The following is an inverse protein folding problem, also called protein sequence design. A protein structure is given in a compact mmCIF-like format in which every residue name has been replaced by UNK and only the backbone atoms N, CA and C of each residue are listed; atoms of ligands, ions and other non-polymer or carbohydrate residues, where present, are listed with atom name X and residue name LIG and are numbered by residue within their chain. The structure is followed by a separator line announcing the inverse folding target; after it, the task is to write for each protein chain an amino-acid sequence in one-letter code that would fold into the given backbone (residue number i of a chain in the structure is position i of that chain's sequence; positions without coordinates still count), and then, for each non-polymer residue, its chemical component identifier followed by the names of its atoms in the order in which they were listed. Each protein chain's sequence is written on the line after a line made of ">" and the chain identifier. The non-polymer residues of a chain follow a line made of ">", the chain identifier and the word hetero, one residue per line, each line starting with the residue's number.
data_IF_898785017371
#
_entry.id   IF_898785017371
#
_cell.length_a   1.000
_cell.length_b   1.000
_cell.length_c   1.000
_cell.angle_alpha   90.00
_cell.angle_beta   90.00
_cell.angle_gamma   90.00
#
_symmetry.space_group_name_H-M   'P 1'
#
loop_
_entity.id
_entity.type
_entity.pdbx_description
1 polymer ?
#
# COMPACT_ATOMS: atom_id res chain seq x y z
N UNK A 1 54.42 11.33 37.96
CA UNK A 1 53.42 9.79 38.48
C UNK A 1 52.02 9.96 38.19
N UNK A 2 51.01 9.73 36.86
CA UNK A 2 50.89 8.86 36.21
C UNK A 2 49.97 9.46 34.75
N UNK A 3 50.50 9.41 33.96
CA UNK A 3 49.33 9.89 32.24
C UNK A 3 48.30 8.82 32.19
N UNK A 4 47.44 9.76 31.26
CA UNK A 4 46.29 8.83 30.37
C UNK A 4 45.32 7.94 31.00
N UNK A 5 44.40 7.86 30.39
CA UNK A 5 43.61 7.91 28.47
C UNK A 5 42.16 8.23 29.02
N UNK A 6 41.63 9.13 28.70
CA UNK A 6 40.16 9.31 27.87
C UNK A 6 40.47 7.91 26.33
N UNK A 7 39.31 7.03 26.71
CA UNK A 7 39.22 6.28 25.67
C UNK A 7 37.88 6.12 25.88
N UNK A 8 37.25 5.97 24.76
CA UNK A 8 35.68 5.90 24.24
C UNK A 8 35.55 3.97 24.71
N UNK A 9 34.62 3.43 25.24
CA UNK A 9 33.77 2.63 24.81
C UNK A 9 32.35 2.94 24.44
N UNK A 10 32.26 3.03 23.38
CA UNK A 10 30.96 3.17 22.37
C UNK A 10 30.48 1.33 22.43
N UNK A 11 29.44 1.02 22.88
CA UNK A 11 29.54 -0.14 22.32
C UNK A 11 29.37 -0.64 20.78
N UNK A 12 30.04 -1.39 20.21
CA UNK A 12 30.11 -1.51 18.94
C UNK A 12 28.66 -2.70 18.38
N UNK A 13 27.83 -1.96 18.43
CA UNK A 13 26.32 -3.01 17.36
C UNK A 13 26.72 -3.03 16.41
N UNK A 14 27.56 -3.52 16.08
CA UNK A 14 27.54 -4.27 14.51
C UNK A 14 28.13 -6.30 14.85
N UNK A 15 27.00 -6.81 15.23
CA UNK A 15 26.95 -7.98 15.27
C UNK A 15 27.32 -9.04 14.68
N UNK A 16 28.36 -9.98 14.47
CA UNK A 16 28.16 -10.57 13.25
C UNK A 16 26.68 -11.53 12.84
N UNK A 17 26.44 -11.97 11.77
CA UNK A 17 25.13 -12.83 11.58
C UNK A 17 25.00 -13.51 12.12
N UNK A 18 25.66 -14.32 12.75
CA UNK A 18 25.43 -15.60 13.85
C UNK A 18 25.28 -15.10 15.11
N UNK A 19 25.78 -13.74 15.64
CA UNK A 19 25.82 -13.47 17.24
C UNK A 19 24.04 -12.34 17.04
N UNK A 20 23.98 -11.20 15.88
CA UNK A 20 22.55 -10.83 15.88
C UNK A 20 21.21 -12.27 15.84
N UNK A 21 21.47 -13.36 14.96
CA UNK A 21 20.01 -14.54 15.00
C UNK A 21 20.46 -14.99 16.33
N UNK A 22 21.57 -15.32 17.34
CA UNK A 22 21.40 -15.62 18.38
C UNK A 22 20.40 -15.01 19.64
N UNK A 23 21.24 -13.37 19.60
CA UNK A 23 20.67 -12.25 20.21
C UNK A 23 18.87 -11.55 19.95
N UNK A 24 18.75 -12.19 18.72
CA UNK A 24 17.39 -12.37 18.32
C UNK A 24 16.72 -13.42 19.01
N UNK A 25 16.98 -14.86 19.03
CA UNK A 25 16.24 -16.04 19.26
C UNK A 25 16.11 -15.59 21.04
N UNK A 26 17.24 -14.94 21.64
CA UNK A 26 17.21 -14.86 23.12
C UNK A 26 15.82 -14.29 23.44
N UNK A 27 16.11 -12.73 22.92
CA UNK A 27 15.46 -11.60 23.26
C UNK A 27 13.75 -11.92 22.76
N UNK A 28 13.67 -12.85 21.65
CA UNK A 28 11.65 -13.43 21.40
C UNK A 28 12.11 -14.64 22.33
N UNK A 29 12.35 -15.14 22.63
CA UNK A 29 12.48 -16.29 24.04
C UNK A 29 11.65 -15.35 25.19
N UNK A 30 11.81 -14.03 25.08
CA UNK A 30 11.49 -13.24 26.65
C UNK A 30 9.73 -13.75 26.66
N UNK A 31 9.90 -14.21 27.78
CA UNK A 31 8.62 -14.13 28.68
C UNK A 31 7.47 -12.82 28.53
N UNK A 32 8.45 -11.97 29.32
CA UNK A 32 7.82 -10.48 29.08
C UNK A 32 7.43 -9.52 28.26
N UNK A 33 7.17 -10.59 27.38
CA UNK A 33 6.72 -10.33 25.75
C UNK A 33 5.00 -10.81 25.77
N UNK A 34 5.07 -11.44 26.50
CA UNK A 34 3.76 -12.81 26.72
C UNK A 34 2.50 -12.09 27.81
N UNK A 35 2.98 -10.91 28.40
CA UNK A 35 2.15 -10.33 29.36
C UNK A 35 0.80 -9.38 29.27
N UNK A 36 0.08 -10.17 28.78
CA UNK A 36 -1.43 -9.06 28.06
C UNK A 36 -1.65 -9.94 26.87
N UNK A 37 -3.77 -10.30 27.27
CA UNK A 37 -4.20 -10.58 26.35
C UNK A 37 -3.56 -10.34 25.22
N UNK A 38 -3.23 -11.50 23.67
CA UNK A 38 -2.88 -11.14 22.40
C UNK A 38 -4.01 -10.61 21.78
N UNK A 39 -3.30 -9.63 20.98
CA UNK A 39 -4.41 -8.86 19.97
C UNK A 39 -5.09 -9.65 19.70
N UNK A 40 -5.14 -10.94 19.47
CA UNK A 40 -6.12 -12.04 18.66
C UNK A 40 -6.93 -12.40 19.74
N UNK A 41 -6.83 -12.52 20.83
CA UNK A 41 -7.78 -12.50 21.56
C UNK A 41 -8.59 -11.85 22.17
N UNK A 42 -7.95 -10.29 22.25
CA UNK A 42 -8.90 -9.03 23.03
C UNK A 42 -9.80 -9.14 21.21
N UNK A 43 -9.21 -9.21 20.21
CA UNK A 43 -10.32 -9.21 19.22
C UNK A 43 -11.64 -10.12 19.21
N UNK A 44 -11.13 -11.51 19.80
CA UNK A 44 -11.98 -12.19 19.45
C UNK A 44 -13.05 -12.19 20.90
N UNK A 45 -12.48 -11.88 21.88
CA UNK A 45 -12.90 -10.58 23.05
C UNK A 45 -14.65 -9.91 22.47
N UNK A 46 -13.72 -9.43 21.56
CA UNK A 46 -14.72 -8.30 21.09
C UNK A 46 -15.85 -8.80 20.35
N UNK A 47 -15.08 -9.26 19.54
CA UNK A 47 -16.26 -10.23 18.25
C UNK A 47 -17.27 -10.79 19.27
N UNK A 48 -16.85 -11.63 20.27
CA UNK A 48 -18.03 -12.35 20.96
C UNK A 48 -18.91 -11.23 22.00
N UNK A 49 -18.39 -10.42 22.48
CA UNK A 49 -18.71 -9.19 22.71
C UNK A 49 -20.17 -8.84 22.50
N UNK A 50 -20.09 -8.14 21.20
CA UNK A 50 -20.79 -8.08 19.99
C UNK A 50 -21.46 -8.78 19.01
N UNK A 51 -21.30 -9.89 19.08
CA UNK A 51 -22.22 -11.24 18.80
C UNK A 51 -23.39 -11.61 20.31
N UNK A 52 -22.88 -11.48 21.30
CA UNK A 52 -23.51 -11.43 22.23
C UNK A 52 -24.69 -10.53 22.57
N UNK A 53 -24.15 -9.46 22.57
CA UNK A 53 -24.97 -8.07 23.03
C UNK A 53 -26.16 -7.80 21.73
N UNK A 54 -25.75 -8.82 20.66
CA UNK A 54 -27.06 -9.07 19.65
C UNK A 54 -27.82 -10.03 19.87
N UNK A 55 -27.56 -11.40 20.32
CA UNK A 55 -28.36 -12.48 20.63
C UNK A 55 -29.19 -11.68 21.74
N UNK A 56 -28.95 -11.36 22.95
CA UNK A 56 -29.33 -10.92 24.16
C UNK A 56 -30.54 -9.35 23.50
N UNK A 57 -30.14 -8.84 22.61
CA UNK A 57 -30.70 -7.39 22.06
C UNK A 57 -32.36 -8.33 21.48
N UNK A 58 -32.17 -9.54 20.99
CA UNK A 58 -32.85 -10.37 20.27
C UNK A 58 -33.83 -11.34 20.94
N UNK A 59 -33.49 -11.47 22.40
CA UNK A 59 -33.94 -12.73 23.05
C UNK A 59 -35.55 -11.94 23.38
N UNK A 60 -36.18 -10.64 23.12
CA UNK A 60 -37.30 -10.56 23.49
C UNK A 60 -37.77 -9.87 21.94
N UNK A 61 -37.46 -9.95 21.36
CA UNK A 61 -37.97 -9.79 19.18
C UNK A 61 -38.76 -10.77 19.24
N UNK A 62 -39.70 -10.43 17.97
CA UNK A 62 -40.95 -10.91 17.36
C UNK A 62 -39.59 -11.72 16.33
N UNK A 63 -40.05 -12.84 15.97
CA UNK A 63 -39.10 -14.06 15.27
C UNK A 63 -39.06 -12.67 13.57
N UNK A 64 -39.98 -11.92 13.54
CA UNK A 64 -40.27 -11.13 11.86
C UNK A 64 -39.10 -10.39 12.12
N UNK A 65 -38.76 -9.45 13.16
CA UNK A 65 -37.57 -8.29 13.42
C UNK A 65 -36.54 -9.34 13.71
N UNK A 66 -36.23 -10.03 13.73
CA UNK A 66 -34.81 -11.37 14.08
C UNK A 66 -34.09 -11.64 12.53
N UNK A 67 -35.62 -11.81 11.20
CA UNK A 67 -35.40 -12.52 10.21
C UNK A 67 -34.93 -10.90 9.33
N UNK A 68 -35.83 -10.03 9.96
CA UNK A 68 -35.00 -8.43 8.87
C UNK A 68 -33.82 -8.10 9.44
N UNK A 69 -33.59 -7.86 10.72
CA UNK A 69 -31.76 -7.77 10.79
C UNK A 69 -31.22 -8.76 10.30
N UNK A 70 -31.25 -9.90 10.60
CA UNK A 70 -30.36 -10.89 9.59
C UNK A 70 -29.96 -10.88 8.77
N UNK A 71 -31.63 -10.42 7.37
CA UNK A 71 -31.08 -10.06 6.17
C UNK A 71 -30.68 -9.15 6.07
N UNK A 72 -30.76 -7.62 6.67
CA UNK A 72 -29.76 -6.28 6.99
C UNK A 72 -28.60 -6.55 6.75
N UNK A 73 -28.38 -7.16 7.61
CA UNK A 73 -26.96 -7.89 8.01
C UNK A 73 -26.12 -8.09 6.76
N UNK A 74 -26.87 -9.18 6.65
CA UNK A 74 -26.16 -9.85 4.94
C UNK A 74 -26.33 -9.32 3.96
N UNK A 75 -27.71 -8.34 3.86
CA UNK A 75 -27.51 -7.30 2.80
C UNK A 75 -26.17 -6.30 2.77
N UNK A 76 -25.73 -5.95 4.00
CA UNK A 76 -24.82 -5.17 4.09
C UNK A 76 -22.99 -5.73 3.76
N UNK A 77 -23.18 -7.22 4.57
CA UNK A 77 -22.17 -7.75 3.91
C UNK A 77 -21.74 -8.42 2.37
N UNK A 78 -22.99 -8.84 1.76
CA UNK A 78 -23.21 -8.81 0.47
C UNK A 78 -23.26 -7.56 -0.37
N UNK A 79 -23.00 -6.33 0.34
CA UNK A 79 -22.92 -4.88 -0.69
C UNK A 79 -21.60 -5.37 -0.03
N UNK A 80 -20.84 -5.19 0.89
CA UNK A 80 -19.48 -4.92 1.30
C UNK A 80 -18.76 -5.76 0.34
N UNK A 81 -19.08 -7.27 0.26
CA UNK A 81 -18.55 -8.39 -0.03
C UNK A 81 -18.34 -8.09 -1.80
N UNK A 82 -18.71 -7.68 -2.41
CA UNK A 82 -19.46 -7.32 -3.85
C UNK A 82 -18.62 -6.00 -4.45
N UNK A 83 -18.48 -4.98 -3.51
CA UNK A 83 -18.04 -3.95 -3.55
C UNK A 83 -16.48 -4.16 -3.34
N UNK A 84 -16.26 -5.08 -2.41
CA UNK A 84 -14.78 -5.18 -2.31
C UNK A 84 -13.99 -6.61 -2.91
N UNK A 85 -15.20 -7.46 -3.06
CA UNK A 85 -14.47 -8.93 -3.66
C UNK A 85 -13.47 -8.76 -5.04
N UNK A 86 -13.82 -7.70 -6.26
CA UNK A 86 -13.07 -7.73 -7.19
C UNK A 86 -11.61 -7.54 -6.47
N UNK A 87 -11.11 -6.26 -5.76
CA UNK A 87 -10.08 -5.68 -5.74
C UNK A 87 -9.44 -6.64 -4.34
N UNK A 88 -9.83 -7.34 -3.72
CA UNK A 88 -9.20 -7.72 -2.30
C UNK A 88 -8.58 -9.55 -3.13
N UNK A 89 -9.55 -9.54 -3.71
CA UNK A 89 -9.30 -10.97 -4.23
C UNK A 89 -8.13 -10.86 -5.21
N UNK A 90 -7.69 -9.86 -5.95
CA UNK A 90 -6.37 -9.86 -6.99
C UNK A 90 -5.17 -9.73 -5.97
N UNK A 91 -5.07 -8.87 -4.73
CA UNK A 91 -4.13 -8.32 -3.90
C UNK A 91 -3.44 -8.91 -3.46
N UNK A 92 -4.01 -10.08 -3.34
CA UNK A 92 -3.07 -11.50 -2.87
C UNK A 92 -2.15 -12.39 -3.68
N UNK A 93 -2.37 -11.76 -5.05
CA UNK A 93 -1.45 -12.49 -6.14
C UNK A 93 -0.06 -11.98 -6.86
N UNK A 94 -0.10 -10.56 -6.05
CA UNK A 94 0.82 -9.57 -6.25
C UNK A 94 2.04 -9.86 -5.06
N UNK A 95 3.72 -9.84 -5.93
CA UNK A 95 4.83 -9.52 -5.38
C UNK A 95 4.89 -8.95 -4.20
N UNK A 96 5.25 -8.45 -3.03
CA UNK A 96 5.57 -7.42 -2.40
C UNK A 96 5.80 -6.02 -3.46
N UNK A 97 5.59 -4.88 -3.46
CA UNK A 97 5.83 -3.81 -3.90
C UNK A 97 5.35 -3.90 -5.38
N UNK A 98 5.03 -5.18 -6.03
CA UNK A 98 4.85 -4.98 -7.54
C UNK A 98 3.69 -4.00 -7.68
N UNK A 99 3.69 -2.94 -8.55
CA UNK A 99 2.53 -1.92 -9.37
C UNK A 99 1.05 -2.93 -9.77
N UNK A 100 1.66 -4.35 -10.27
CA UNK A 100 0.52 -4.62 -10.63
C UNK A 100 0.73 -6.04 -10.48
N UNK A 101 0.02 -6.75 -10.78
CA UNK A 101 -0.05 -8.53 -10.95
C UNK A 101 1.05 -8.85 -12.61
N UNK A 102 1.69 -9.84 -12.72
CA UNK A 102 2.05 -9.91 -14.14
C UNK A 102 1.52 -10.12 -15.12
N UNK A 103 0.23 -10.63 -14.76
CA UNK A 103 -1.24 -10.72 -16.14
C UNK A 103 -2.54 -9.98 -16.23
N UNK A 104 -2.04 -8.41 -15.33
CA UNK A 104 -3.01 -7.40 -15.38
C UNK A 104 -3.18 -6.70 -16.52
N UNK A 105 -3.98 -7.24 -17.51
CA UNK A 105 -4.16 -6.87 -18.46
C UNK A 105 -5.01 -5.32 -18.58
N UNK A 106 -5.62 -4.71 -17.78
CA UNK A 106 -6.17 -3.64 -17.80
C UNK A 106 -5.63 -2.54 -18.39
N UNK A 107 -6.55 -1.44 -19.36
CA UNK A 107 -5.66 -0.08 -19.96
C UNK A 107 -6.16 0.95 -18.40
N UNK A 108 -5.06 1.84 -18.72
CA UNK A 108 -4.54 3.13 -18.27
C UNK A 108 -6.40 3.55 -18.15
N UNK A 109 -7.37 3.57 -18.73
CA UNK A 109 -8.97 4.09 -18.91
C UNK A 109 -9.17 3.42 -17.51
N UNK A 110 -9.40 2.25 -17.98
CA UNK A 110 -10.07 1.18 -16.83
C UNK A 110 -9.38 0.82 -15.13
N UNK A 111 -8.08 1.81 -15.11
CA UNK A 111 -7.66 1.71 -13.97
C UNK A 111 -8.15 3.62 -13.36
N UNK A 112 -8.32 4.47 -14.18
CA UNK A 112 -9.18 5.24 -14.06
C UNK A 112 -10.30 5.45 -13.37
N UNK A 113 -10.94 4.30 -14.07
CA UNK A 113 -12.18 4.40 -14.11
C UNK A 113 -13.04 3.24 -12.83
N UNK A 114 -11.95 2.73 -12.10
CA UNK A 114 -11.65 1.72 -11.01
C UNK A 114 -11.10 2.80 -9.56
N UNK A 115 -9.93 4.03 -9.75
CA UNK A 115 -10.28 5.12 -9.11
C UNK A 115 -11.10 5.91 -8.47
N UNK A 116 -11.98 6.17 -9.92
CA UNK A 116 -13.05 6.94 -9.55
C UNK A 116 -14.47 5.90 -8.71
N UNK A 117 -14.55 4.95 -9.07
CA UNK A 117 -15.59 4.20 -8.54
C UNK A 117 -14.87 4.38 -7.01
N UNK A 118 -13.49 4.17 -6.47
CA UNK A 118 -13.34 3.62 -4.87
C UNK A 118 -13.60 5.21 -4.52
N UNK A 119 -13.33 6.12 -5.02
CA UNK A 119 -13.30 7.38 -4.51
C UNK A 119 -14.53 7.65 -4.11
N UNK A 120 -15.57 7.35 -5.14
CA UNK A 120 -17.35 7.97 -4.96
C UNK A 120 -17.63 6.59 -3.46
N UNK A 121 -16.97 6.07 -3.31
CA UNK A 121 -17.66 4.89 -2.21
C UNK A 121 -16.57 5.19 -0.94
N UNK A 122 -15.29 6.44 -0.81
CA UNK A 122 -15.14 6.88 -0.03
C UNK A 122 -13.58 6.10 0.64
N UNK A 123 -13.30 4.77 -0.36
CA UNK A 123 -12.13 4.33 -0.36
C UNK A 123 -11.08 4.98 -0.89
N UNK A 124 -10.60 6.24 -0.37
CA UNK A 124 -9.23 6.65 -1.03
C UNK A 124 -7.90 5.80 -0.83
N UNK A 125 -7.55 4.96 -0.45
CA UNK A 125 -6.28 4.08 -0.44
C UNK A 125 -6.56 3.75 -1.66
N UNK A 126 -7.81 2.47 -2.35
CA UNK A 126 -7.95 1.80 -3.44
C UNK A 126 -7.76 3.22 -4.34
N UNK A 127 -8.66 4.01 -4.28
CA UNK A 127 -8.94 5.55 -5.49
C UNK A 127 -7.00 5.86 -5.73
N UNK A 128 -6.65 5.71 -5.04
CA UNK A 128 -4.68 6.18 -5.36
C UNK A 128 -4.45 5.71 -6.06
N UNK A 129 -4.04 4.16 -5.50
CA UNK A 129 -3.43 3.28 -5.57
C UNK A 129 -3.65 2.50 -7.37
N UNK A 130 -5.25 2.81 -7.57
CA UNK A 130 -5.51 2.53 -8.76
C UNK A 130 -5.37 3.82 -9.84
N UNK A 131 -5.43 4.91 -9.56
CA UNK A 131 -4.87 6.06 -9.92
C UNK A 131 -3.34 5.86 -10.14
N UNK A 132 -2.67 5.75 -9.47
CA UNK A 132 -1.15 5.59 -9.61
C UNK A 132 -0.92 4.75 -10.39
N UNK A 133 -1.56 3.63 -10.43
CA UNK A 133 -1.21 2.28 -11.84
C UNK A 133 -1.87 2.87 -13.04
N UNK A 134 -2.64 3.90 -13.56
CA UNK A 134 -3.26 4.67 -14.22
C UNK A 134 -2.11 4.96 -14.76
N UNK A 135 -1.65 5.92 -14.01
CA UNK A 135 -0.15 7.03 -14.50
C UNK A 135 0.61 6.06 -15.33
N UNK A 136 1.42 4.84 -14.66
CA UNK A 136 2.46 3.88 -15.54
C UNK A 136 1.56 3.23 -16.59
N UNK A 137 0.54 2.49 -16.30
CA UNK A 137 0.27 2.18 -17.55
C UNK A 137 -0.07 2.93 -18.61
N UNK A 138 -0.51 4.45 -18.41
CA UNK A 138 -0.92 5.17 -19.71
C UNK A 138 0.87 5.66 -20.16
N UNK A 139 1.85 5.34 -19.26
CA UNK A 139 3.21 5.90 -19.84
C UNK A 139 3.82 4.61 -20.73
N UNK A 140 3.09 3.47 -20.13
CA UNK A 140 3.50 2.07 -20.84
C UNK A 140 2.62 2.07 -22.37
N UNK A 141 1.61 1.97 -22.57
CA UNK A 141 0.64 2.01 -23.46
C UNK A 141 1.27 3.46 -24.86
N UNK A 142 1.95 4.80 -23.98
CA UNK A 142 2.81 5.46 -25.08
C UNK A 142 3.93 5.39 -25.38
N UNK A 143 4.17 3.67 -25.07
CA UNK A 143 6.15 3.93 -25.28
C UNK A 143 6.91 4.52 -24.34
N UNK A 144 6.50 5.67 -23.15
CA UNK A 144 7.80 6.44 -22.79
C UNK A 144 8.38 5.29 -21.47
N UNK A 145 7.57 4.27 -20.77
CA UNK A 145 8.21 3.37 -20.29
C UNK A 145 8.02 1.85 -21.03
N UNK A 146 9.09 0.86 -21.15
CA UNK A 146 8.69 -0.34 -21.31
C UNK A 146 7.98 -1.24 -20.42
N UNK A 147 7.23 -2.07 -20.99
CA UNK A 147 6.32 -3.08 -20.18
C UNK A 147 6.65 -4.06 -19.29
N UNK A 148 6.80 -3.97 -17.90
CA UNK A 148 7.91 -4.77 -17.41
C UNK A 148 6.96 -5.67 -16.02
N UNK A 149 6.62 -7.53 -16.24
CA UNK A 149 6.36 -7.98 -14.76
C UNK A 149 6.81 -7.55 -13.92
N UNK A 150 6.36 -6.87 -13.07
CA UNK A 150 6.77 -7.41 -11.14
C UNK A 150 7.30 -5.47 -11.05
N UNK A 151 7.40 -4.21 -11.99
CA UNK A 151 8.02 -3.35 -11.59
C UNK A 151 7.25 -2.92 -10.63
N UNK A 152 8.31 -2.23 -9.62
CA UNK A 152 8.14 -1.27 -8.47
C UNK A 152 7.63 0.18 -8.80
N UNK A 153 6.97 0.72 -7.66
CA UNK A 153 6.74 2.12 -7.95
C UNK A 153 7.72 2.93 -7.55
N UNK A 154 8.73 2.50 -6.83
CA UNK A 154 10.53 3.58 -7.18
C UNK A 154 11.43 3.41 -8.60
N UNK A 155 11.00 2.06 -9.24
CA UNK A 155 11.03 1.67 -10.73
C UNK A 155 10.57 3.06 -11.37
N UNK A 156 9.43 2.36 -11.32
CA UNK A 156 8.46 3.76 -12.39
C UNK A 156 8.60 4.86 -12.50
N UNK A 157 9.26 5.27 -10.95
CA UNK A 157 9.23 6.38 -10.82
C UNK A 157 10.61 7.42 -10.89
N UNK A 158 11.90 6.51 -11.17
CA UNK A 158 12.88 7.00 -11.76
C UNK A 158 12.65 7.52 -13.02
N UNK A 159 12.38 5.84 -14.03
CA UNK A 159 12.06 6.04 -15.39
C UNK A 159 11.13 7.19 -15.48
N UNK A 160 10.26 7.43 -14.89
CA UNK A 160 9.31 8.27 -15.07
C UNK A 160 9.87 10.09 -14.95
N UNK A 161 10.63 10.01 -14.15
CA UNK A 161 11.10 10.99 -13.61
C UNK A 161 12.59 11.45 -14.87
N UNK A 162 13.20 10.09 -15.20
CA UNK A 162 14.33 10.87 -16.36
C UNK A 162 13.12 10.91 -17.68
N UNK A 163 12.24 10.80 -17.83
CA UNK A 163 10.96 11.03 -19.17
C UNK A 163 10.59 12.51 -18.60
N UNK A 164 10.27 12.65 -17.65
CA UNK A 164 9.26 13.88 -17.13
C UNK A 164 10.44 14.80 -15.93
N UNK A 165 11.27 15.53 -16.65
CA UNK A 165 12.32 15.96 -15.27
C UNK A 165 11.39 17.24 -14.60
N UNK A 166 10.79 17.58 -15.27
CA UNK A 166 9.88 19.08 -14.92
C UNK A 166 8.95 18.21 -14.08
N UNK A 167 8.59 16.84 -13.77
CA UNK A 167 7.43 16.45 -13.08
C UNK A 167 7.80 15.46 -11.92
N UNK A 168 9.54 15.60 -12.19
CA UNK A 168 10.23 14.38 -11.40
C UNK A 168 10.12 14.21 -9.85
N UNK A 169 10.01 15.13 -9.41
CA UNK A 169 9.98 15.51 -7.80
C UNK A 169 8.38 15.09 -7.74
N UNK A 170 7.35 15.49 -8.43
CA UNK A 170 5.49 14.90 -7.74
C UNK A 170 5.39 13.54 -8.23
N UNK A 171 6.01 12.76 -9.03
CA UNK A 171 6.34 11.29 -9.60
C UNK A 171 6.95 10.87 -8.43
N UNK A 172 7.74 11.15 -7.90
CA UNK A 172 8.74 10.59 -6.67
C UNK A 172 7.51 10.50 -4.94
N UNK A 173 6.79 11.99 -5.38
CA UNK A 173 6.06 12.18 -4.31
C UNK A 173 4.79 11.19 -4.39
N UNK A 174 4.25 11.16 -5.66
CA UNK A 174 3.20 9.64 -5.64
C UNK A 174 3.56 8.86 -5.30
N UNK A 175 4.93 8.05 -5.84
CA UNK A 175 5.34 7.29 -5.67
C UNK A 175 5.07 6.86 -4.16
N UNK A 176 5.98 7.40 -3.30
CA UNK A 176 6.00 7.27 -2.00
C UNK A 176 4.33 7.27 -1.59
N UNK A 177 3.76 8.32 -1.62
CA UNK A 177 2.29 8.04 -1.07
C UNK A 177 1.56 6.29 -2.03
N UNK A 178 2.03 6.13 -2.94
CA UNK A 178 1.28 4.84 -3.29
C UNK A 178 2.08 3.38 -2.24
N UNK A 179 3.08 3.67 -2.16
CA UNK A 179 3.78 2.08 -1.30
C UNK A 179 3.26 3.03 -0.03
N UNK A 180 3.21 3.74 0.63
CA UNK A 180 3.09 4.44 2.24
C UNK A 180 1.20 3.88 2.14
N UNK A 181 -0.09 3.99 1.68
CA UNK A 181 -1.16 3.73 1.60
C UNK A 181 -1.33 2.01 0.88
N UNK A 182 -0.55 1.51 -0.35
CA UNK A 182 -1.00 0.11 -0.41
C UNK A 182 -0.13 -0.45 0.81
N UNK A 183 0.89 -0.29 1.70
CA UNK A 183 1.40 -1.11 2.48
C UNK A 183 0.29 -1.38 4.06
N UNK A 184 -0.31 0.22 4.11
CA UNK A 184 -1.15 0.33 5.11
C UNK A 184 -0.19 1.36 6.27
N UNK A 185 0.74 1.89 5.29
CA UNK A 185 1.85 2.77 6.99
C UNK A 185 1.42 3.73 7.33
N UNK A 186 0.25 4.66 5.89
CA UNK A 186 -0.44 5.39 6.42
C UNK A 186 -1.83 5.50 5.59
N UNK A 187 -2.92 6.46 6.09
CA UNK A 187 -4.41 6.24 5.10
C UNK A 187 -4.14 7.15 4.51
N UNK A 188 -4.83 7.30 2.94
CA UNK A 188 -4.85 7.93 2.06
C UNK A 188 -5.75 9.30 2.50
N UNK A 189 -5.61 10.53 1.78
CA UNK A 189 -6.25 11.84 2.11
C UNK A 189 -6.85 11.96 0.78
N UNK A 190 -8.10 12.67 1.07
CA UNK A 190 -8.00 13.58 -0.46
C UNK A 190 -7.15 14.31 -1.38
N UNK A 191 -6.42 15.20 -0.69
CA UNK A 191 -5.20 15.88 -1.26
C UNK A 191 -4.21 14.54 -1.68
N UNK A 192 -4.31 13.69 -1.09
CA UNK A 192 -3.51 12.67 -1.80
C UNK A 192 -3.73 12.18 -3.28
N UNK A 193 -4.75 11.80 -3.00
CA UNK A 193 -5.64 11.51 -4.67
C UNK A 193 -5.57 13.06 -5.65
N UNK A 194 -5.98 13.79 -5.29
CA UNK A 194 -6.07 15.24 -5.80
C UNK A 194 -4.82 15.62 -6.59
N UNK A 195 -3.54 15.33 -5.65
CA UNK A 195 -2.17 15.26 -6.46
C UNK A 195 -1.86 14.28 -7.30
N UNK A 196 -2.35 12.56 -7.49
CA UNK A 196 -1.82 11.71 -8.31
C UNK A 196 -2.57 12.38 -9.19
N UNK A 197 -4.32 12.53 -9.81
CA UNK A 197 -4.95 13.16 -10.35
C UNK A 197 -4.33 14.15 -11.29
N UNK A 198 -3.53 15.37 -10.60
CA UNK A 198 -3.19 16.16 -11.09
C UNK A 198 -1.96 15.75 -11.87
N UNK A 199 -0.77 14.65 -10.99
CA UNK A 199 0.09 14.28 -12.27
C UNK A 199 -0.25 13.05 -13.48
N UNK A 200 -1.44 12.68 -13.40
CA UNK A 200 -1.89 11.66 -14.56
C UNK A 200 -1.77 13.03 -15.36
N UNK A 201 -2.83 14.41 -15.56
CA UNK A 201 -3.09 14.92 -16.03
C UNK A 201 -1.84 15.70 -16.95
N UNK A 202 -1.27 16.38 -16.01
CA UNK A 202 0.07 16.97 -16.41
C UNK A 202 1.11 16.00 -17.60
N UNK A 203 1.17 14.36 -16.95
CA UNK A 203 2.36 13.73 -17.59
C UNK A 203 0.91 13.08 -19.24
N UNK A 204 0.24 12.93 -18.95
CA UNK A 204 -0.81 12.95 -20.14
C UNK A 204 -1.07 14.06 -20.95
N UNK A 205 -0.88 15.34 -20.66
CA UNK A 205 -0.51 16.73 -21.62
C UNK A 205 1.10 16.73 -21.73
N UNK A 206 2.06 16.49 -21.39
CA UNK A 206 3.59 16.87 -21.69
C UNK A 206 3.63 15.74 -22.80
N UNK A 207 4.88 16.42 -23.14
CA UNK A 207 5.52 15.61 -24.19
C UNK A 207 7.16 15.07 -23.37
N UNK A 208 7.27 13.56 -23.47
CA UNK A 208 8.21 13.03 -22.63
C UNK A 208 9.33 13.45 -23.55
N UNK A 209 11.06 13.18 -23.12
CA UNK A 209 12.09 13.60 -23.52
C UNK A 209 12.52 12.36 -23.92
N UNK A 210 13.23 12.11 -25.64
CA UNK A 210 13.34 11.16 -26.23
C UNK A 210 14.04 10.41 -25.38
N UNK A 211 14.59 8.92 -25.73
CA UNK A 211 15.37 8.32 -25.03
C UNK A 211 16.70 8.86 -25.67
N UNK A 212 17.10 9.03 -26.60
CA UNK A 212 18.45 9.01 -26.78
C UNK A 212 19.33 10.61 -25.57
N UNK A 213 18.35 11.44 -25.26
CA UNK A 213 18.47 12.61 -24.29
C UNK A 213 18.62 12.19 -23.16
N UNK A 214 17.55 11.16 -22.63
CA UNK A 214 17.77 10.21 -21.21
C UNK A 214 19.14 9.90 -20.94
N UNK A 215 19.81 9.33 -21.99
CA UNK A 215 21.25 8.49 -21.64
C UNK A 215 22.42 9.86 -21.26
N UNK A 216 21.82 10.88 -22.22
CA UNK A 216 22.76 11.70 -21.49
C UNK A 216 23.01 12.08 -19.99
N UNK A 217 22.70 12.08 -19.29
CA UNK A 217 22.57 12.71 -18.16
C UNK A 217 23.64 11.79 -17.40
N UNK A 218 24.99 11.76 -17.05
CA UNK A 218 25.49 11.37 -16.60
C UNK A 218 25.92 10.54 -15.11
N UNK A 219 25.75 9.86 -14.90
CA UNK A 219 25.42 9.01 -13.33
C UNK A 219 24.93 7.82 -13.14
N UNK A 220 25.70 6.56 -14.24
CA UNK A 220 25.75 5.63 -13.78
C UNK A 220 27.13 4.81 -14.45
N UNK A 221 27.96 5.01 -13.56
CA UNK A 221 29.37 4.07 -13.31
C UNK A 221 29.87 4.26 -12.43
N UNK A 222 29.97 3.57 -11.35
CA UNK A 222 30.44 2.74 -10.25
C UNK A 222 30.22 2.29 -9.04
#
# INVERSE_FOLDING_TARGET
>A
MLAAAWAALSVPVDPDAPTARRWLEDELARPEYHEGPSLVERVIGWIIEKISGLLDATGSMNPVVLVAVVGVVLAIVGVALWVAGPARLRAKQLAPGALAAADDSRTSEQMRAASLAAASHGDLTTAVVERFRAVVRAAEERVVLTEMPGRTADEAAAELGAAFPGASTSIRSAARVFDDTLYGERPATTQHLTAVVALDDELGSTRPLPTAERATVPGRLA
#
